data_IF_834757200218
#
_entry.id   IF_834757200218
#
_cell.length_a   1.000
_cell.length_b   1.000
_cell.length_c   1.000
_cell.angle_alpha   90.00
_cell.angle_beta   90.00
_cell.angle_gamma   90.00
#
_symmetry.space_group_name_H-M   'P 1'
#
loop_
_entity.id
_entity.type
_entity.pdbx_description
1 polymer ?
#
# COMPACT_ATOMS: atom_id res chain seq x y z
N UNK A 1 -27.32 -15.93 10.72
CA UNK A 1 -26.76 -15.34 11.44
C UNK A 1 -25.18 -15.61 11.84
N UNK A 2 -23.88 -15.74 11.17
CA UNK A 2 -23.04 -16.29 11.34
C UNK A 2 -22.70 -15.58 12.83
N UNK A 3 -22.70 -16.16 14.30
CA UNK A 3 -21.84 -15.16 15.75
C UNK A 3 -20.49 -15.62 14.96
N UNK A 4 -20.00 -14.09 15.19
CA UNK A 4 -18.64 -14.29 15.25
C UNK A 4 -18.06 -14.60 16.78
N UNK A 5 -16.89 -15.53 17.14
CA UNK A 5 -16.68 -15.40 18.13
C UNK A 5 -16.06 -14.05 19.07
N UNK A 6 -16.37 -13.66 20.52
CA UNK A 6 -15.60 -12.29 20.72
C UNK A 6 -14.01 -12.51 20.56
N UNK A 7 -13.49 -11.79 19.85
CA UNK A 7 -12.24 -11.95 20.12
C UNK A 7 -11.58 -11.51 21.11
N UNK A 8 -10.27 -12.02 22.14
CA UNK A 8 -9.59 -11.68 22.89
C UNK A 8 -9.28 -10.43 22.75
N UNK A 9 -8.67 -9.18 23.59
CA UNK A 9 -8.25 -7.99 23.29
C UNK A 9 -6.51 -8.34 22.91
N UNK A 10 -6.21 -7.94 22.16
CA UNK A 10 -4.69 -8.38 21.89
C UNK A 10 -3.73 -7.32 22.67
N UNK A 11 -3.72 -6.67 23.58
CA UNK A 11 -3.02 -5.79 24.15
C UNK A 11 -2.54 -6.74 24.92
N UNK A 12 -2.68 -7.98 25.52
CA UNK A 12 -2.39 -8.46 26.40
C UNK A 12 -1.17 -10.16 26.36
N UNK A 13 -1.03 -10.43 24.81
CA UNK A 13 -0.26 -11.64 24.65
C UNK A 13 1.31 -10.98 24.60
N UNK A 14 1.57 -11.78 25.08
CA UNK A 14 3.50 -11.55 25.29
C UNK A 14 3.62 -11.96 23.74
N UNK A 15 4.68 -11.17 23.14
CA UNK A 15 5.23 -11.99 21.60
C UNK A 15 5.89 -12.96 21.66
N UNK A 16 5.25 -14.11 21.46
CA UNK A 16 5.43 -15.40 20.86
C UNK A 16 5.89 -15.79 19.44
N UNK A 17 7.44 -15.53 19.53
CA UNK A 17 8.62 -15.99 17.99
C UNK A 17 7.72 -16.80 17.77
N UNK A 18 6.80 -17.75 17.59
CA UNK A 18 6.36 -18.90 17.41
C UNK A 18 4.58 -19.17 16.83
N UNK A 19 4.19 -17.76 16.97
CA UNK A 19 2.47 -17.90 17.09
C UNK A 19 2.04 -18.60 15.41
N UNK A 20 1.09 -19.23 15.29
CA UNK A 20 0.98 -19.84 13.60
C UNK A 20 0.07 -19.02 13.37
N UNK A 21 -0.77 -18.45 14.27
CA UNK A 21 -1.90 -17.24 13.53
C UNK A 21 -1.08 -15.69 13.41
N UNK A 22 0.12 -15.63 13.66
CA UNK A 22 1.07 -14.07 12.73
C UNK A 22 0.85 -14.86 11.09
N UNK A 23 -0.46 -14.42 10.85
CA UNK A 23 -0.58 -14.13 9.26
C UNK A 23 0.23 -12.78 9.27
N UNK A 24 1.42 -12.76 9.16
CA UNK A 24 2.06 -11.65 8.58
C UNK A 24 1.30 -10.45 8.61
N UNK A 25 1.68 -9.90 10.25
CA UNK A 25 1.28 -8.28 10.08
C UNK A 25 2.07 -7.80 9.54
N UNK A 26 1.63 -7.07 8.43
CA UNK A 26 2.32 -6.29 7.85
C UNK A 26 2.97 -4.66 8.34
N UNK A 27 2.00 -4.38 8.94
CA UNK A 27 2.09 -3.21 10.38
C UNK A 27 3.33 -3.44 10.94
N UNK A 28 4.23 -4.75 11.61
CA UNK A 28 4.98 -4.71 12.14
C UNK A 28 6.70 -4.18 11.83
N UNK A 29 6.73 -4.67 9.98
CA UNK A 29 7.48 -3.74 9.39
C UNK A 29 7.96 -2.48 9.37
N UNK A 30 6.80 -1.78 9.48
CA UNK A 30 6.50 -0.15 9.71
C UNK A 30 7.47 0.78 10.49
N UNK A 31 7.22 -0.40 12.12
CA UNK A 31 7.70 0.33 13.30
C UNK A 31 9.27 0.55 13.39
N UNK A 32 10.16 0.20 12.74
CA UNK A 32 11.36 0.74 12.59
C UNK A 32 12.09 1.42 11.56
N UNK A 33 11.86 2.38 11.27
CA UNK A 33 13.16 3.61 10.75
C UNK A 33 13.31 3.20 9.30
N UNK A 34 12.84 2.59 8.11
CA UNK A 34 13.44 1.43 7.15
C UNK A 34 12.22 2.53 6.46
N UNK A 35 11.73 3.44 5.71
CA UNK A 35 11.28 4.00 4.93
C UNK A 35 11.56 3.98 3.44
N UNK A 36 13.33 3.75 3.24
CA UNK A 36 14.15 3.62 2.15
C UNK A 36 13.98 2.16 1.91
N UNK A 37 13.93 0.94 2.31
CA UNK A 37 13.67 -0.17 2.06
C UNK A 37 12.37 -0.36 1.62
N UNK A 38 11.35 0.36 2.39
CA UNK A 38 9.47 0.12 2.16
C UNK A 38 9.59 0.42 0.28
N UNK A 39 10.20 2.07 0.12
CA UNK A 39 10.08 2.22 -1.35
C UNK A 39 10.77 1.46 -2.42
N UNK A 40 12.35 0.66 -2.32
CA UNK A 40 13.10 -0.16 -2.71
C UNK A 40 12.12 -1.34 -2.74
N UNK A 41 11.36 -2.06 -1.91
CA UNK A 41 10.37 -3.07 -2.19
C UNK A 41 9.38 -2.69 -3.22
N UNK A 42 8.68 -1.64 -3.20
CA UNK A 42 7.69 -1.19 -3.67
C UNK A 42 7.55 -0.84 -4.71
N UNK A 43 9.17 -0.51 -5.46
CA UNK A 43 9.86 -0.12 -6.35
C UNK A 43 10.05 -1.76 -7.50
N UNK A 44 10.65 -2.33 -6.52
CA UNK A 44 11.13 -3.70 -7.47
C UNK A 44 9.80 -4.65 -7.60
N UNK A 45 8.65 -4.17 -7.13
CA UNK A 45 7.23 -5.09 -6.84
C UNK A 45 6.58 -4.90 -8.04
N UNK A 46 6.67 -3.46 -8.34
CA UNK A 46 5.87 -2.33 -8.85
C UNK A 46 6.27 -2.61 -10.86
N UNK A 47 5.20 -2.99 -11.95
CA UNK A 47 6.02 -2.93 -12.93
C UNK A 47 6.62 -1.85 -13.81
N UNK A 48 6.89 -1.72 -15.13
CA UNK A 48 7.00 -0.17 -15.59
C UNK A 48 5.88 0.53 -15.90
N UNK A 49 4.48 -0.42 -15.96
CA UNK A 49 3.33 0.75 -15.76
C UNK A 49 2.32 0.43 -15.35
N UNK A 50 1.81 0.45 -14.58
CA UNK A 50 0.43 -0.64 -13.61
C UNK A 50 -1.16 0.68 -13.56
N UNK A 51 -1.91 0.28 -13.17
CA UNK A 51 -3.15 0.79 -12.97
C UNK A 51 -2.93 0.80 -11.50
N UNK A 52 -3.79 2.00 -11.07
CA UNK A 52 -4.43 2.36 -9.74
C UNK A 52 -4.30 1.38 -8.90
N UNK A 53 -5.23 0.28 -9.28
CA UNK A 53 -5.64 -0.75 -8.36
C UNK A 53 -4.87 -1.80 -8.60
N UNK A 54 -3.64 -1.87 -9.16
CA UNK A 54 -2.93 -2.66 -9.30
C UNK A 54 -1.50 -1.67 -8.35
N UNK A 55 -1.31 -0.78 -7.67
CA UNK A 55 -0.68 0.02 -7.16
C UNK A 55 -1.37 -0.22 -5.65
N UNK A 56 -2.75 0.02 -6.03
CA UNK A 56 -3.36 0.03 -4.25
C UNK A 56 -3.12 -1.61 -3.58
N UNK A 57 -3.21 -2.43 -4.58
CA UNK A 57 -3.17 -3.78 -3.75
C UNK A 57 -1.54 -4.12 -3.62
N UNK A 58 -0.54 -3.70 -4.10
CA UNK A 58 1.13 -3.33 -4.15
C UNK A 58 1.08 -2.84 -2.88
N UNK A 59 1.19 -2.15 -2.36
CA UNK A 59 0.96 -1.25 -1.20
C UNK A 59 0.36 -1.74 0.09
N UNK A 60 -0.31 -2.75 -0.03
CA UNK A 60 -1.39 -3.44 0.92
C UNK A 60 -2.67 -2.78 1.30
N UNK A 61 -2.85 -1.87 0.23
CA UNK A 61 -4.04 -0.93 0.66
C UNK A 61 -3.79 0.33 1.09
N UNK A 62 -2.40 0.90 1.29
CA UNK A 62 -2.37 2.21 2.22
C UNK A 62 -2.89 3.00 1.51
N UNK A 63 -2.88 3.12 -0.08
CA UNK A 63 -3.80 4.06 -0.86
C UNK A 63 -4.94 2.94 -1.63
N UNK A 64 -6.02 3.76 -1.30
CA UNK A 64 -6.80 3.70 -2.31
C UNK A 64 -7.07 3.47 -3.74
N UNK A 65 -7.30 3.22 -4.42
CA UNK A 65 -7.27 3.37 -6.07
C UNK A 65 -8.81 4.82 -6.18
N UNK A 66 -9.58 5.30 -5.26
CA UNK A 66 -10.52 6.14 -5.06
C UNK A 66 -9.55 7.58 -4.59
N UNK A 67 -8.68 7.21 -3.64
CA UNK A 67 -7.84 8.48 -3.63
C UNK A 67 -7.11 8.72 -4.24
N UNK A 68 -6.59 7.90 -4.99
CA UNK A 68 -5.27 8.15 -6.35
C UNK A 68 -6.33 8.62 -7.45
N UNK A 69 -7.64 8.45 -7.45
CA UNK A 69 -8.51 9.31 -8.63
C UNK A 69 -8.81 10.49 -8.25
N UNK A 70 -9.06 10.83 -6.59
CA UNK A 70 -9.41 12.57 -6.27
C UNK A 70 -8.39 12.70 -6.67
N UNK A 71 -7.09 12.57 -6.14
CA UNK A 71 -5.76 13.39 -6.06
C UNK A 71 -5.25 13.57 -7.69
N UNK A 72 -6.21 12.82 -9.05
CA UNK A 72 -5.93 12.86 -9.80
C UNK A 72 -6.21 13.94 -10.33
N UNK A 73 -7.71 14.10 -10.08
CA UNK A 73 -8.38 15.31 -10.46
C UNK A 73 -8.42 16.22 -9.66
N UNK A 74 -7.40 16.44 -8.53
CA UNK A 74 -7.05 17.33 -7.72
C UNK A 74 -6.03 18.12 -8.88
N UNK A 75 -5.09 17.55 -9.66
CA UNK A 75 -3.75 18.05 -10.56
C UNK A 75 -3.04 17.21 -9.28
N UNK A 76 -2.73 16.82 -8.18
CA UNK A 76 -1.99 16.60 -7.06
C UNK A 76 -1.46 14.75 -7.37
N UNK A 77 -1.88 14.36 -8.28
CA UNK A 77 -1.56 13.28 -8.55
C UNK A 77 -0.10 13.00 -8.98
N UNK A 78 0.36 11.30 -9.51
CA UNK A 78 1.81 10.92 -10.54
C UNK A 78 1.35 11.99 -11.69
N UNK A 79 2.94 12.53 -11.74
CA UNK A 79 2.69 13.28 -12.66
C UNK A 79 2.85 12.78 -14.63
N UNK A 80 2.99 11.94 -14.37
CA UNK A 80 3.12 10.85 -15.93
C UNK A 80 1.76 9.57 -15.44
N UNK A 81 1.28 10.22 -16.03
CA UNK A 81 -0.58 9.50 -15.85
C UNK A 81 -0.58 8.52 -17.46
N UNK A 82 -1.04 7.41 -17.92
CA UNK A 82 -1.27 6.59 -19.45
C UNK A 82 -3.08 6.44 -19.19
N UNK A 83 -3.58 6.82 -19.63
CA UNK A 83 -5.20 6.37 -20.11
C UNK A 83 -5.05 5.28 -21.35
N UNK A 84 -5.32 3.87 -21.05
CA UNK A 84 -5.51 2.89 -21.18
C UNK A 84 -7.33 2.20 -21.77
N UNK A 85 -8.07 2.51 -22.66
CA UNK A 85 -9.15 2.92 -22.41
C UNK A 85 -10.13 3.30 -21.36
N UNK A 86 -10.63 2.92 -20.61
CA UNK A 86 -11.51 3.52 -19.72
C UNK A 86 -10.65 3.20 -17.92
N UNK A 87 -9.35 3.07 -18.50
CA UNK A 87 -8.31 2.83 -16.95
C UNK A 87 -7.20 3.54 -17.44
N UNK A 88 -6.54 4.54 -15.76
CA UNK A 88 -5.43 4.91 -15.85
C UNK A 88 -4.93 3.95 -15.16
N UNK A 89 -3.43 4.57 -15.50
CA UNK A 89 -2.12 3.67 -15.41
C UNK A 89 -1.03 4.68 -14.99
N UNK A 90 -0.35 4.22 -14.07
CA UNK A 90 1.11 5.30 -13.58
C UNK A 90 2.28 4.81 -13.86
N UNK A 91 3.19 5.45 -14.56
CA UNK A 91 4.76 4.66 -14.73
C UNK A 91 5.23 4.44 -12.96
N UNK A 92 6.16 3.75 -12.82
CA UNK A 92 6.66 3.48 -11.54
C UNK A 92 7.77 4.76 -11.52
N UNK A 93 8.38 5.29 -12.10
CA UNK A 93 9.06 6.31 -11.29
C UNK A 93 7.99 7.38 -11.31
N UNK A 94 6.99 7.75 -11.49
CA UNK A 94 6.38 8.90 -11.53
C UNK A 94 5.41 9.01 -10.49
N UNK A 95 4.59 7.59 -9.85
CA UNK A 95 4.34 7.01 -8.79
C UNK A 95 4.93 7.07 -7.73
N UNK A 96 6.31 6.56 -7.72
CA UNK A 96 7.49 6.42 -6.26
C UNK A 96 7.84 8.10 -6.36
N UNK A 97 7.68 8.88 -6.99
CA UNK A 97 8.20 10.16 -7.00
C UNK A 97 7.23 10.92 -6.05
N UNK A 98 5.76 10.37 -6.21
CA UNK A 98 4.45 11.23 -6.25
C UNK A 98 4.40 10.49 -4.55
N UNK A 99 4.66 9.08 -4.33
CA UNK A 99 4.20 8.31 -3.09
C UNK A 99 5.15 9.24 -2.14
N UNK A 100 6.46 9.40 -2.06
CA UNK A 100 7.40 9.73 -1.27
C UNK A 100 7.15 10.78 -0.62
N UNK A 101 6.19 11.90 -1.46
CA UNK A 101 5.45 12.94 -1.30
C UNK A 101 4.30 12.91 -0.20
N UNK A 102 3.50 11.48 0.43
CA UNK A 102 2.43 10.82 0.59
C UNK A 102 2.69 10.35 1.92
N UNK A 103 4.12 9.85 2.06
CA UNK A 103 4.87 9.16 3.41
C UNK A 103 5.10 9.92 3.94
N UNK A 104 4.79 10.23 5.10
CA UNK A 104 5.50 11.42 6.06
C UNK A 104 5.75 11.03 7.86
#
# INVERSE_FOLDING_TARGET
MNHYPNYPDYSDYPNDPNDPHDSVNFGDFFYRGKENEFFKEVEKTLPPVFSREYASKVIGGLLSAKTMSNEDSLGKGPSKKIKVGNKIGYTREAFMEWLRTKVR
#
